data_IF_595714556919
#
_entry.id   IF_595714556919
#
_cell.length_a   1.000
_cell.length_b   1.000
_cell.length_c   1.000
_cell.angle_alpha   90.00
_cell.angle_beta   90.00
_cell.angle_gamma   90.00
#
_symmetry.space_group_name_H-M   'P 1'
#
loop_
_entity.id
_entity.type
_entity.pdbx_description
1 polymer ?
#
# COMPACT_ATOMS: atom_id res chain seq x y z
N UNK A 1 5.30 18.61 4.80
CA UNK A 1 4.77 16.95 4.00
C UNK A 1 3.47 16.96 4.90
N UNK A 2 2.42 16.60 4.13
CA UNK A 2 0.91 16.10 4.42
C UNK A 2 0.63 14.96 5.90
N UNK A 3 1.75 14.02 5.43
CA UNK A 3 2.05 13.35 6.13
C UNK A 3 2.52 13.13 7.58
N UNK A 4 3.34 13.91 7.80
CA UNK A 4 4.04 14.39 8.30
C UNK A 4 3.38 14.98 9.87
N UNK A 5 2.50 16.52 9.20
CA UNK A 5 1.62 17.00 9.48
C UNK A 5 0.16 16.42 10.73
N UNK A 6 -0.12 15.17 9.44
CA UNK A 6 -1.60 14.64 9.63
C UNK A 6 -0.97 13.89 11.17
N UNK A 7 0.35 12.88 11.04
CA UNK A 7 0.96 12.32 12.57
C UNK A 7 0.88 13.34 13.59
N UNK A 8 1.81 14.08 13.18
CA UNK A 8 2.10 15.34 14.39
C UNK A 8 1.02 15.59 15.12
N UNK A 9 -0.47 15.90 14.34
CA UNK A 9 -1.92 16.29 15.03
C UNK A 9 -2.71 15.58 15.51
N UNK A 10 -2.08 14.02 15.08
CA UNK A 10 -3.13 12.73 15.61
C UNK A 10 -4.43 12.95 14.75
N UNK A 11 -4.45 13.50 13.17
CA UNK A 11 -5.39 13.67 12.23
C UNK A 11 -6.01 12.48 11.90
N UNK A 12 -5.14 11.75 12.11
CA UNK A 12 -5.67 10.25 11.72
C UNK A 12 -5.04 8.87 12.26
N UNK A 13 -6.03 8.16 12.15
CA UNK A 13 -5.43 6.08 12.66
C UNK A 13 -4.30 5.49 11.96
N UNK A 14 -4.12 6.11 10.72
CA UNK A 14 -2.90 5.10 9.91
C UNK A 14 -3.03 6.44 8.65
N UNK A 15 -2.03 5.82 7.78
CA UNK A 15 -1.65 6.50 6.96
C UNK A 15 -1.71 6.19 5.47
N UNK A 16 -2.15 6.37 4.39
CA UNK A 16 -1.67 5.47 2.93
C UNK A 16 -1.64 6.24 2.13
N UNK A 17 -0.96 5.38 1.07
CA UNK A 17 -0.41 5.68 0.02
C UNK A 17 0.01 4.47 -1.03
N UNK A 18 0.36 4.99 -2.21
CA UNK A 18 0.07 3.90 -3.53
C UNK A 18 1.53 4.05 -4.05
N UNK A 19 2.11 3.41 -4.94
CA UNK A 19 3.67 3.53 -5.07
C UNK A 19 3.56 4.68 -6.22
N UNK A 20 2.61 4.59 -7.47
CA UNK A 20 2.52 5.24 -8.85
C UNK A 20 1.94 6.82 -7.98
N UNK A 21 1.11 6.48 -7.17
CA UNK A 21 0.83 8.44 -6.34
C UNK A 21 1.51 9.11 -5.97
N UNK A 22 2.39 7.77 -4.69
CA UNK A 22 3.54 8.40 -3.90
C UNK A 22 4.90 8.85 -4.32
N UNK A 23 5.28 8.72 -5.93
CA UNK A 23 6.60 9.44 -6.24
C UNK A 23 7.74 8.01 -6.27
N UNK A 24 6.89 7.05 -6.45
CA UNK A 24 7.90 5.31 -6.14
C UNK A 24 7.87 4.63 -4.81
N UNK A 25 8.46 3.71 -5.05
CA UNK A 25 8.99 2.60 -3.52
C UNK A 25 9.77 3.66 -2.52
N UNK A 26 10.73 4.23 -3.08
CA UNK A 26 11.50 5.15 -2.23
C UNK A 26 10.53 5.87 -1.16
N UNK A 27 10.16 6.71 -1.67
CA UNK A 27 9.25 7.59 -1.19
C UNK A 27 8.11 7.04 -0.19
N UNK A 28 7.21 6.24 -0.45
CA UNK A 28 6.28 5.47 -0.41
C UNK A 28 7.20 4.81 0.93
N UNK A 29 8.23 3.74 1.10
CA UNK A 29 8.52 3.29 2.31
C UNK A 29 9.21 4.48 3.40
N UNK A 30 9.57 5.69 2.85
CA UNK A 30 10.07 6.69 3.84
C UNK A 30 8.70 7.07 4.22
N UNK A 31 7.46 6.78 4.14
CA UNK A 31 5.82 7.38 4.19
C UNK A 31 5.40 6.40 5.33
N UNK A 32 5.93 5.41 5.15
CA UNK A 32 5.52 4.07 6.39
C UNK A 32 6.29 4.01 7.53
N UNK A 33 7.86 4.29 7.40
CA UNK A 33 8.71 4.29 8.36
C UNK A 33 8.62 5.70 9.21
N UNK A 34 7.74 6.59 8.55
CA UNK A 34 7.04 7.80 9.38
C UNK A 34 5.67 7.78 10.16
N UNK A 35 4.99 6.83 9.33
CA UNK A 35 3.99 6.41 10.19
C UNK A 35 4.08 5.01 11.40
N UNK A 36 5.26 4.80 11.19
CA UNK A 36 5.97 3.64 12.08
C UNK A 36 6.23 4.43 13.33
N UNK A 37 6.84 5.59 13.50
CA UNK A 37 7.73 5.98 14.44
C UNK A 37 6.78 7.05 15.08
N UNK A 38 5.72 7.18 14.82
CA UNK A 38 4.13 7.57 15.39
C UNK A 38 3.74 6.51 15.70
N UNK A 39 3.83 5.35 15.80
CA UNK A 39 2.62 4.05 16.05
C UNK A 39 1.78 3.81 15.27
N UNK A 40 1.82 4.44 14.18
CA UNK A 40 0.66 3.88 13.24
C UNK A 40 0.74 3.08 12.51
N UNK A 41 -0.53 2.51 11.80
CA UNK A 41 -0.25 1.53 10.68
C UNK A 41 -0.13 2.55 9.63
N UNK A 42 0.82 1.73 8.13
CA UNK A 42 1.02 2.64 6.95
C UNK A 42 -0.40 1.54 5.85
N UNK A 43 -1.25 1.30 5.32
CA UNK A 43 -2.07 0.74 4.82
C UNK A 43 -1.95 0.91 3.35
N UNK A 44 -1.16 0.76 2.71
CA UNK A 44 -0.88 0.65 0.97
C UNK A 44 -2.29 0.54 0.40
N UNK A 45 -2.43 1.48 -0.49
CA UNK A 45 -3.95 1.79 -1.74
C UNK A 45 -3.13 0.95 -2.45
N UNK A 46 -4.09 0.02 -3.11
CA UNK A 46 -3.85 -0.39 -4.80
C UNK A 46 -4.94 0.06 -5.43
N UNK A 47 -4.74 -0.39 -7.14
CA UNK A 47 -5.41 0.11 -7.99
C UNK A 47 -4.89 0.65 -9.70
N UNK A 48 -4.97 1.05 -10.63
CA UNK A 48 -4.06 1.31 -11.71
C UNK A 48 -4.20 -0.04 -12.21
N UNK A 49 -2.84 -0.43 -12.83
CA UNK A 49 -2.58 -2.11 -13.60
C UNK A 49 -1.77 -2.91 -12.60
N UNK A 50 -1.76 -4.22 -13.06
CA UNK A 50 -1.50 -5.29 -12.33
C UNK A 50 0.00 -5.18 -11.72
N UNK A 51 1.39 -4.28 -12.58
CA UNK A 51 2.60 -3.79 -12.14
C UNK A 51 2.70 -2.98 -11.19
N UNK A 52 1.60 -2.50 -11.22
CA UNK A 52 1.87 -1.15 -9.68
C UNK A 52 1.23 -1.94 -8.33
N UNK A 53 0.30 -2.94 -8.31
CA UNK A 53 -0.01 -3.74 -7.78
C UNK A 53 1.12 -4.43 -7.24
N UNK A 54 1.72 -5.28 -7.81
CA UNK A 54 3.04 -5.99 -7.25
C UNK A 54 3.98 -5.11 -6.68
N UNK A 55 4.39 -3.63 -7.31
CA UNK A 55 5.02 -2.70 -6.60
C UNK A 55 4.86 -2.37 -5.46
N UNK A 56 3.68 -1.84 -4.87
CA UNK A 56 3.05 -2.61 -3.73
C UNK A 56 3.44 -3.49 -2.77
N UNK A 57 2.97 -4.49 -3.53
CA UNK A 57 2.62 -5.62 -2.36
C UNK A 57 4.67 -5.36 -1.81
N UNK A 58 5.68 -5.30 -2.88
CA UNK A 58 7.31 -5.74 -2.32
C UNK A 58 7.03 -4.60 -0.91
N UNK A 59 6.46 -3.04 -1.30
CA UNK A 59 6.62 -2.04 -0.11
C UNK A 59 5.80 -3.26 1.25
N UNK A 60 5.01 -3.71 0.77
CA UNK A 60 3.61 -4.45 2.04
C UNK A 60 4.67 -5.14 2.50
N UNK A 61 5.89 -6.23 2.00
CA UNK A 61 6.35 -7.19 2.55
C UNK A 61 7.53 -6.40 3.01
N UNK A 62 8.13 -5.25 2.93
CA UNK A 62 9.16 -4.81 3.63
C UNK A 62 8.81 -3.48 4.67
N UNK A 63 7.48 -3.93 4.74
CA UNK A 63 7.70 -3.05 6.38
C UNK A 63 6.66 -3.76 7.48
N UNK A 64 6.45 -3.50 8.63
CA UNK A 64 6.04 -3.89 9.85
C UNK A 64 4.58 -3.32 9.86
N UNK A 65 4.42 -2.45 9.78
CA UNK A 65 2.94 -1.53 9.91
C UNK A 65 2.07 -1.30 9.58
N UNK A 66 2.11 -2.83 8.72
CA UNK A 66 0.79 -2.91 7.61
C UNK A 66 0.31 -4.43 7.94
N UNK A 67 -1.64 -4.43 7.65
CA UNK A 67 -1.86 -5.63 8.34
C UNK A 67 -2.87 -5.94 7.18
N UNK A 68 -3.17 -5.13 5.61
CA UNK A 68 -4.29 -5.80 4.73
C UNK A 68 -3.49 -5.74 3.49
N UNK A 69 -3.73 -6.09 2.33
CA UNK A 69 -3.45 -6.27 1.30
C UNK A 69 -5.07 -5.96 0.47
N UNK A 70 -5.29 -4.82 -0.39
CA UNK A 70 -5.87 -4.28 -0.86
C UNK A 70 -6.66 -4.66 -2.29
N UNK A 71 -7.46 -5.27 -2.54
CA UNK A 71 -7.80 -6.01 -3.57
C UNK A 71 -9.36 -5.25 -4.31
N UNK A 72 -8.87 -4.78 -5.69
CA UNK A 72 -10.24 -3.90 -6.22
C UNK A 72 -10.95 -5.03 -7.32
N UNK A 73 -12.24 -4.91 -7.11
CA UNK A 73 -13.07 -5.72 -7.68
C UNK A 73 -13.66 -4.63 -8.75
N UNK A 74 -14.23 -5.91 -9.97
CA UNK A 74 -14.23 -6.69 -10.55
C UNK A 74 -12.74 -7.22 -11.05
N UNK A 75 -12.47 -8.03 -11.13
CA UNK A 75 -11.41 -8.68 -11.50
C UNK A 75 -10.62 -8.19 -12.89
N UNK A 76 -12.25 -8.62 -13.93
CA UNK A 76 -12.00 -8.09 -15.12
C UNK A 76 -11.56 -6.66 -15.33
N UNK A 77 -11.81 -5.78 -14.61
CA UNK A 77 -11.22 -4.49 -14.92
C UNK A 77 -9.83 -3.94 -13.81
N UNK A 78 -9.97 -4.93 -12.76
CA UNK A 78 -8.66 -4.49 -12.11
C UNK A 78 -7.25 -5.21 -12.76
N UNK A 79 -7.30 -5.99 -12.97
CA UNK A 79 -6.22 -7.00 -13.28
C UNK A 79 -5.79 -7.20 -14.70
N UNK A 80 -4.65 -6.19 -15.12
CA UNK A 80 -4.16 -6.35 -16.57
C UNK A 80 -2.96 -5.45 -16.26
N UNK A 81 -2.56 -6.08 -17.29
CA UNK A 81 -0.78 -5.74 -17.21
C UNK A 81 0.24 -7.15 -16.89
N UNK A 82 -0.23 -8.12 -16.67
CA UNK A 82 0.96 -9.20 -16.53
C UNK A 82 0.23 -10.40 -16.97
N UNK A 83 0.97 -11.34 -16.95
CA UNK A 83 0.78 -12.93 -17.72
C UNK A 83 0.71 -13.21 -16.79
N UNK A 84 0.92 -13.03 -15.24
CA UNK A 84 0.02 -14.00 -14.20
C UNK A 84 -0.17 -12.82 -13.15
N UNK A 85 -1.04 -12.53 -12.51
CA UNK A 85 -1.10 -11.85 -11.68
C UNK A 85 -1.20 -12.35 -10.15
N UNK A 86 -1.42 -11.70 -9.29
CA UNK A 86 -1.89 -11.20 -7.85
C UNK A 86 -2.62 -12.36 -6.99
N UNK A 87 -2.84 -13.30 -6.50
CA UNK A 87 -3.79 -14.06 -5.96
C UNK A 87 -4.09 -13.98 -5.13
N UNK A 88 -5.51 -14.26 -4.28
CA UNK A 88 -5.66 -14.50 -3.05
C UNK A 88 -6.26 -15.76 -2.57
N UNK A 89 -5.66 -16.53 -1.69
CA UNK A 89 -5.95 -17.83 -1.58
C UNK A 89 -7.54 -17.78 -0.70
N UNK A 90 -7.96 -18.72 -0.79
CA UNK A 90 -9.26 -19.19 0.33
C UNK A 90 -9.02 -18.92 1.67
N UNK A 91 -7.73 -18.78 1.97
CA UNK A 91 -7.39 -18.67 3.70
C UNK A 91 -7.72 -17.03 3.56
N UNK A 92 -7.92 -16.18 2.79
CA UNK A 92 -7.74 -14.64 2.58
C UNK A 92 -6.03 -14.16 2.57
N UNK A 93 -5.00 -15.33 2.28
CA UNK A 93 -3.35 -14.60 2.23
C UNK A 93 -3.37 -14.66 0.77
N UNK A 94 -2.56 -13.72 0.76
CA UNK A 94 -1.96 -13.39 -0.81
C UNK A 94 -0.48 -14.31 -0.77
#
# INVERSE_FOLDING_TARGET
>A
MRAAAHALQQATDFLRGDVAVKGGITTLLKTAHLAEAFRMNFEVHHGGNSLNNVANLHVIMAIRNTEFFEVLLPDSAQKYGLVEDIAVGRDGLV
#
